data_IF_934334787989
#
_entry.id   IF_934334787989
#
_cell.length_a   1.000
_cell.length_b   1.000
_cell.length_c   1.000
_cell.angle_alpha   90.00
_cell.angle_beta   90.00
_cell.angle_gamma   90.00
#
_symmetry.space_group_name_H-M   'P 1'
#
loop_
_entity.id
_entity.type
_entity.pdbx_description
1 polymer ?
#
# COMPACT_ATOMS: atom_id res chain seq x y z
N UNK A 1 24.30 -24.77 10.48
CA UNK A 1 24.84 -23.41 10.70
C UNK A 1 24.17 -21.93 10.47
N UNK A 2 24.08 -21.28 11.07
CA UNK A 2 23.76 -20.39 10.60
C UNK A 2 21.92 -20.14 10.79
N UNK A 3 21.17 -21.05 11.03
CA UNK A 3 19.89 -21.15 10.95
C UNK A 3 18.87 -19.72 12.06
N UNK A 4 19.83 -19.54 12.67
CA UNK A 4 19.46 -18.22 13.88
C UNK A 4 19.03 -17.04 12.77
N UNK A 5 20.62 -16.41 12.24
CA UNK A 5 20.27 -15.25 11.10
C UNK A 5 19.23 -15.73 9.88
N UNK A 6 18.47 -16.89 9.87
CA UNK A 6 17.76 -16.60 8.93
C UNK A 6 16.19 -16.62 9.52
N UNK A 7 16.08 -16.86 10.58
CA UNK A 7 14.64 -16.79 11.31
C UNK A 7 14.71 -15.55 12.46
N UNK A 8 15.58 -14.66 12.70
CA UNK A 8 15.05 -13.65 13.31
C UNK A 8 14.64 -13.02 12.63
N UNK A 9 13.40 -11.70 13.97
CA UNK A 9 12.47 -10.60 13.20
C UNK A 9 13.15 -9.41 12.08
N UNK A 10 14.75 -9.01 12.51
CA UNK A 10 15.47 -8.23 11.94
C UNK A 10 15.96 -9.02 10.44
N UNK A 11 15.61 -10.31 9.66
CA UNK A 11 16.63 -10.48 9.32
C UNK A 11 16.73 -9.65 7.67
N UNK A 12 15.25 -9.42 7.81
CA UNK A 12 15.74 -8.78 6.13
C UNK A 12 16.67 -7.44 6.26
N UNK A 13 16.36 -6.44 7.45
CA UNK A 13 17.19 -5.06 7.61
C UNK A 13 18.61 -5.57 7.89
N UNK A 14 18.88 -6.72 8.67
CA UNK A 14 20.27 -7.15 8.50
C UNK A 14 20.90 -7.63 7.35
N UNK A 15 20.06 -8.17 6.49
CA UNK A 15 20.80 -9.01 5.17
C UNK A 15 21.26 -7.97 4.33
N UNK A 16 20.23 -6.71 4.82
CA UNK A 16 20.11 -5.49 3.31
C UNK A 16 21.57 -4.54 3.77
N UNK A 17 21.61 -4.32 4.81
CA UNK A 17 22.73 -3.56 5.87
C UNK A 17 23.94 -4.05 5.61
N UNK A 18 23.95 -5.47 5.78
CA UNK A 18 25.24 -6.33 5.55
C UNK A 18 25.75 -6.33 3.71
N UNK A 19 24.39 -6.46 2.88
CA UNK A 19 24.64 -6.54 1.15
C UNK A 19 24.85 -5.13 0.75
N UNK A 20 24.48 -4.18 1.41
CA UNK A 20 24.69 -3.08 0.83
C UNK A 20 25.89 -2.13 1.46
N UNK A 21 26.31 -2.92 2.92
CA UNK A 21 27.03 -2.18 3.69
C UNK A 21 26.42 -0.72 4.35
N UNK A 22 25.16 -0.70 4.76
CA UNK A 22 24.91 0.12 5.25
C UNK A 22 25.39 0.70 6.56
N UNK A 23 25.52 1.55 7.30
CA UNK A 23 26.61 1.76 8.74
C UNK A 23 25.43 2.52 9.66
N UNK A 24 24.17 3.14 9.18
CA UNK A 24 23.16 3.87 9.73
C UNK A 24 22.34 2.88 10.53
N UNK A 25 20.48 3.76 10.87
CA UNK A 25 19.76 2.63 11.58
C UNK A 25 19.54 1.40 11.12
N UNK A 26 19.38 0.56 11.13
CA UNK A 26 19.24 -0.61 10.94
C UNK A 26 17.81 -1.66 12.09
N UNK A 27 16.59 -1.70 11.93
CA UNK A 27 15.81 -2.53 12.09
C UNK A 27 14.70 -2.76 11.22
N UNK A 28 13.66 -4.06 12.28
CA UNK A 28 12.61 -4.64 11.29
C UNK A 28 11.56 -4.27 12.76
N UNK A 29 10.85 -3.56 11.01
CA UNK A 29 9.23 -3.21 12.26
C UNK A 29 7.90 -4.36 11.91
N UNK A 30 6.89 -4.89 12.36
CA UNK A 30 6.47 -5.75 12.10
C UNK A 30 4.33 -4.70 12.33
N UNK A 31 3.51 -4.76 11.63
CA UNK A 31 2.70 -4.41 11.59
C UNK A 31 1.56 -4.71 10.46
N UNK A 32 1.85 -6.43 10.63
CA UNK A 32 1.26 -6.93 9.42
C UNK A 32 0.96 -6.32 7.64
N UNK A 33 0.20 -6.52 7.50
CA UNK A 33 -0.19 -5.87 5.99
C UNK A 33 -0.17 -4.81 5.60
N UNK A 34 -0.01 -3.92 6.80
CA UNK A 34 0.92 -2.47 6.67
C UNK A 34 2.15 -2.37 7.12
N UNK A 35 2.68 -2.84 7.23
CA UNK A 35 4.31 -2.98 7.56
C UNK A 35 5.46 -2.96 6.25
N UNK A 36 4.81 -2.76 5.24
CA UNK A 36 6.22 -2.17 3.84
C UNK A 36 5.14 -0.61 4.04
N UNK A 37 4.33 -0.19 4.14
CA UNK A 37 3.70 1.24 3.90
C UNK A 37 4.49 1.91 5.18
N UNK A 38 3.99 1.49 6.80
CA UNK A 38 4.60 2.08 7.70
C UNK A 38 6.56 2.02 7.55
N UNK A 39 6.88 0.85 6.92
CA UNK A 39 8.56 1.29 6.48
C UNK A 39 8.85 2.22 5.63
N UNK A 40 8.14 2.55 4.74
CA UNK A 40 8.67 3.67 3.92
C UNK A 40 8.07 5.16 4.60
N UNK A 41 7.33 5.20 5.68
CA UNK A 41 6.67 6.76 6.32
C UNK A 41 8.03 6.55 7.48
N UNK A 42 8.19 5.78 8.38
CA UNK A 42 9.05 5.82 9.03
C UNK A 42 10.56 6.45 8.78
N UNK A 43 10.47 5.82 7.11
CA UNK A 43 11.92 6.62 6.65
C UNK A 43 12.12 8.04 6.16
N UNK A 44 10.86 8.13 5.68
CA UNK A 44 10.59 9.77 5.17
C UNK A 44 10.95 10.18 6.72
N UNK A 45 10.52 10.31 8.37
CA UNK A 45 10.09 10.53 9.17
C UNK A 45 12.07 10.56 9.38
N UNK A 46 12.90 10.12 9.31
CA UNK A 46 13.78 9.87 9.64
C UNK A 46 14.63 10.97 8.78
N UNK A 47 14.56 11.31 7.92
CA UNK A 47 14.86 11.95 6.53
C UNK A 47 14.23 13.45 7.32
N UNK A 48 12.99 13.72 7.90
CA UNK A 48 12.55 14.57 8.15
C UNK A 48 13.07 15.40 9.46
N UNK A 49 13.23 13.97 9.91
CA UNK A 49 14.42 14.41 11.35
C UNK A 49 15.67 15.09 11.18
N UNK A 50 16.14 15.09 9.95
CA UNK A 50 17.89 15.12 9.52
C UNK A 50 18.48 14.40 10.61
N UNK A 51 18.10 12.91 10.71
CA UNK A 51 19.05 11.93 10.94
C UNK A 51 19.72 11.19 10.18
N UNK A 52 19.28 11.00 8.94
CA UNK A 52 19.57 10.37 7.56
C UNK A 52 19.55 11.37 6.57
N UNK A 53 20.15 11.08 5.59
CA UNK A 53 19.67 10.94 3.74
C UNK A 53 19.19 10.31 3.22
N UNK A 54 19.28 9.05 3.56
CA UNK A 54 19.19 7.98 2.65
C UNK A 54 18.71 6.86 3.34
N UNK A 55 17.67 6.18 3.05
CA UNK A 55 16.87 5.27 3.92
C UNK A 55 16.55 4.09 3.05
N UNK A 56 16.88 2.99 3.09
CA UNK A 56 16.23 1.64 2.41
C UNK A 56 15.27 1.13 3.41
N UNK A 57 13.48 1.00 2.80
CA UNK A 57 12.57 1.47 3.58
C UNK A 57 11.97 -0.25 2.35
N UNK A 58 11.29 -0.67 2.90
CA UNK A 58 10.44 -1.84 2.27
C UNK A 58 10.28 -3.47 3.27
N UNK A 59 9.74 -4.35 2.63
CA UNK A 59 9.73 -5.69 3.25
C UNK A 59 10.10 -6.75 2.55
N UNK A 60 9.97 -7.94 3.53
CA UNK A 60 9.85 -9.23 2.47
C UNK A 60 9.20 -10.39 2.91
N UNK A 61 8.18 -10.86 2.60
CA UNK A 61 7.33 -11.38 3.02
C UNK A 61 7.50 -13.44 2.46
N UNK A 62 7.34 -14.49 2.74
CA UNK A 62 7.44 -15.71 2.38
C UNK A 62 6.21 -16.41 2.24
N UNK A 63 5.57 -16.45 1.49
CA UNK A 63 4.19 -17.51 1.30
C UNK A 63 4.82 -18.86 1.85
N UNK A 64 4.13 -19.86 2.63
CA UNK A 64 4.35 -21.07 2.91
C UNK A 64 3.07 -21.80 3.29
N UNK A 65 2.95 -23.17 3.13
CA UNK A 65 2.19 -23.86 3.57
C UNK A 65 1.44 -23.54 4.87
N UNK A 66 2.32 -23.02 5.44
CA UNK A 66 2.22 -23.29 7.40
C UNK A 66 1.29 -21.84 7.24
N UNK A 67 1.54 -20.50 6.45
CA UNK A 67 0.84 -19.05 6.64
C UNK A 67 -0.56 -19.52 6.17
N UNK A 68 -0.21 -19.97 4.99
CA UNK A 68 -1.93 -20.17 4.04
C UNK A 68 -2.25 -21.15 5.07
N UNK A 69 -2.21 -22.23 5.35
CA UNK A 69 -3.44 -22.75 6.22
C UNK A 69 -3.91 -22.20 7.30
N UNK A 70 -3.33 -21.00 8.03
CA UNK A 70 -3.83 -20.37 9.24
C UNK A 70 -5.17 -19.67 8.77
N UNK A 71 -4.63 -18.53 7.23
CA UNK A 71 -5.74 -17.74 6.77
C UNK A 71 -6.57 -18.62 6.33
N UNK A 72 -6.39 -19.92 5.58
CA UNK A 72 -7.57 -21.04 5.36
C UNK A 72 -8.37 -20.96 6.40
N UNK A 73 -7.79 -21.38 7.32
CA UNK A 73 -8.63 -21.73 8.93
C UNK A 73 -9.80 -20.93 9.32
N UNK A 74 -9.36 -19.50 9.29
CA UNK A 74 -9.75 -18.50 9.54
C UNK A 74 -11.08 -17.96 8.08
N UNK A 75 -10.88 -18.32 7.01
CA UNK A 75 -12.36 -18.22 5.92
C UNK A 75 -11.59 -17.19 4.74
N UNK A 76 -10.47 -16.68 5.22
CA UNK A 76 -10.07 -15.44 5.10
C UNK A 76 -9.31 -15.50 3.59
N UNK A 77 -9.01 -16.41 2.66
CA UNK A 77 -8.57 -16.89 1.00
C UNK A 77 -9.64 -17.05 0.34
N UNK A 78 -9.17 -16.61 -0.76
CA UNK A 78 -10.42 -17.04 -1.94
C UNK A 78 -10.14 -18.86 -2.12
N UNK A 79 -11.43 -19.42 -1.99
CA UNK A 79 -11.55 -20.95 -2.39
C UNK A 79 -12.47 -21.13 -3.38
N UNK A 80 -13.22 -20.54 -3.68
CA UNK A 80 -14.53 -20.67 -4.98
C UNK A 80 -13.44 -20.91 -6.37
N UNK A 81 -12.47 -20.49 -6.45
CA UNK A 81 -12.18 -20.53 -7.67
C UNK A 81 -10.56 -21.25 -7.72
N UNK A 82 -10.62 -21.96 -6.98
CA UNK A 82 -9.01 -22.80 -7.19
C UNK A 82 -9.25 -23.30 -8.86
N UNK A 83 -10.37 -23.52 -9.56
CA UNK A 83 -10.11 -24.29 -10.77
C UNK A 83 -10.47 -23.08 -11.79
N UNK A 84 -10.33 -21.69 -11.61
CA UNK A 84 -9.83 -21.07 -12.02
C UNK A 84 -9.47 -19.37 -11.39
N UNK A 85 -7.88 -19.90 -10.86
CA UNK A 85 -7.33 -19.06 -10.19
C UNK A 85 -7.13 -17.91 -10.74
N UNK A 86 -6.86 -17.38 -12.22
CA UNK A 86 -6.88 -16.69 -12.72
C UNK A 86 -7.55 -15.43 -12.46
N UNK A 87 -8.64 -15.53 -11.94
CA UNK A 87 -9.99 -15.01 -11.67
C UNK A 87 -10.14 -15.07 -10.39
N UNK A 88 -9.17 -15.35 -9.33
CA UNK A 88 -9.70 -15.32 -8.09
C UNK A 88 -9.45 -14.26 -6.82
N UNK A 89 -8.46 -13.52 -7.92
CA UNK A 89 -8.46 -11.78 -7.13
C UNK A 89 -9.43 -10.73 -8.03
N UNK A 90 -10.49 -10.39 -7.27
CA UNK A 90 -11.06 -9.67 -7.12
C UNK A 90 -11.97 -8.60 -6.61
N UNK A 91 -11.17 -7.81 -6.43
CA UNK A 91 -11.17 -6.85 -5.78
C UNK A 91 -12.45 -6.22 -5.99
N UNK A 92 -13.38 -5.71 -5.18
CA UNK A 92 -15.41 -4.96 -5.54
C UNK A 92 -15.78 -5.44 -6.45
N UNK A 93 -15.71 -6.73 -6.44
CA UNK A 93 -16.44 -7.56 -7.34
C UNK A 93 -17.64 -8.39 -6.37
N UNK A 94 -19.17 -8.78 -6.92
CA UNK A 94 -19.59 -9.34 -5.57
C UNK A 94 -19.71 -10.61 -5.52
N UNK A 95 -18.77 -11.26 -6.62
CA UNK A 95 -18.71 -12.67 -6.17
C UNK A 95 -17.00 -13.14 -5.69
N UNK A 96 -16.41 -11.99 -5.23
CA UNK A 96 -15.08 -12.26 -4.34
C UNK A 96 -15.77 -13.09 -3.04
N UNK A 97 -14.60 -13.79 -2.85
CA UNK A 97 -15.09 -14.52 -1.62
C UNK A 97 -13.13 -14.72 -0.64
N UNK A 98 -12.16 -13.69 -0.56
CA UNK A 98 -11.28 -13.98 0.14
C UNK A 98 -10.02 -13.43 -0.50
N UNK A 99 -9.28 -13.23 -0.20
CA UNK A 99 -7.48 -12.46 -1.21
C UNK A 99 -7.02 -13.79 -1.59
N UNK A 100 -5.92 -13.92 -2.07
CA UNK A 100 -4.84 -14.88 -2.75
C UNK A 100 -3.91 -14.73 -2.35
N UNK A 101 -3.05 -15.22 -1.30
CA UNK A 101 -1.99 -15.29 -0.95
C UNK A 101 -0.92 -15.24 -1.78
N UNK A 102 0.41 -13.85 -1.70
CA UNK A 102 1.28 -14.28 -2.09
C UNK A 102 2.31 -13.54 -2.16
N UNK A 103 3.81 -13.81 -2.39
CA UNK A 103 5.08 -13.78 -1.24
C UNK A 103 5.71 -12.18 -2.14
N UNK A 104 7.14 -11.91 -1.63
CA UNK A 104 7.60 -10.95 -2.17
C UNK A 104 9.03 -10.41 -1.37
N UNK A 105 9.33 -9.49 -1.97
CA UNK A 105 10.25 -8.61 -1.83
C UNK A 105 9.83 -7.30 -2.58
N UNK A 106 10.26 -6.02 -1.76
CA UNK A 106 10.75 -4.86 -2.33
C UNK A 106 11.04 -3.74 -1.22
N UNK A 107 11.92 -2.85 -2.02
CA UNK A 107 12.30 -2.06 -1.44
C UNK A 107 12.57 -0.33 -2.14
N UNK A 108 12.16 0.45 -1.41
CA UNK A 108 12.55 1.76 -2.15
C UNK A 108 13.39 2.47 -1.45
N UNK A 109 14.36 3.60 -1.97
CA UNK A 109 15.37 4.43 -1.60
C UNK A 109 14.49 5.37 -1.20
N UNK A 110 14.01 5.89 -0.25
CA UNK A 110 13.81 7.40 0.17
C UNK A 110 14.84 8.14 0.76
N UNK A 111 15.25 9.56 0.37
CA UNK A 111 16.29 10.03 0.05
C UNK A 111 16.19 12.04 0.09
N UNK A 112 16.72 12.58 0.87
CA UNK A 112 16.62 14.16 1.05
C UNK A 112 16.76 14.49 -0.36
N UNK A 113 16.05 15.50 -0.77
CA UNK A 113 15.51 16.01 -2.28
C UNK A 113 16.99 16.44 -2.84
N UNK A 114 17.82 17.35 -1.75
CA UNK A 114 19.13 18.11 -1.93
C UNK A 114 20.34 17.30 -2.34
N UNK A 115 20.19 16.04 -1.42
CA UNK A 115 21.21 14.83 -1.19
C UNK A 115 21.02 14.68 -3.18
N UNK A 116 19.66 13.61 -3.19
CA UNK A 116 19.53 13.17 -4.75
C UNK A 116 19.77 14.17 -5.47
N UNK A 117 19.20 15.65 -5.61
CA UNK A 117 19.65 16.46 -6.78
C UNK A 117 21.49 16.36 -6.87
N UNK A 118 21.83 16.58 -6.04
CA UNK A 118 23.50 16.72 -6.19
C UNK A 118 24.18 15.57 -6.78
N UNK A 119 23.51 13.98 -6.68
CA UNK A 119 24.73 13.21 -6.93
C UNK A 119 23.45 13.03 -8.26
N UNK A 120 22.62 13.41 -8.72
CA UNK A 120 22.32 13.34 -9.67
C UNK A 120 21.09 12.13 -10.50
N UNK A 121 20.38 12.36 -9.18
CA UNK A 121 19.36 11.31 -8.90
C UNK A 121 18.22 10.83 -9.94
N UNK A 122 18.09 10.04 -10.71
CA UNK A 122 16.51 9.75 -11.17
C UNK A 122 15.49 9.85 -9.77
N UNK A 123 14.88 10.80 -9.52
CA UNK A 123 13.60 11.28 -8.72
C UNK A 123 12.33 10.60 -9.80
N UNK A 124 11.57 9.29 -9.20
CA UNK A 124 10.26 8.75 -9.32
C UNK A 124 9.39 10.00 -9.37
N UNK A 125 9.36 10.57 -7.74
CA UNK A 125 8.20 11.08 -7.26
C UNK A 125 8.79 11.60 -5.83
N UNK A 126 8.01 12.31 -5.10
CA UNK A 126 8.44 13.38 -4.14
C UNK A 126 7.44 12.50 -2.85
N UNK A 127 7.85 11.65 -1.49
CA UNK A 127 6.95 11.16 -0.79
C UNK A 127 6.21 12.32 0.38
N UNK A 128 4.94 13.46 -0.13
CA UNK A 128 4.55 14.23 0.57
C UNK A 128 3.35 13.98 1.44
N UNK A 129 3.24 12.87 1.56
CA UNK A 129 2.48 12.17 2.91
C UNK A 129 2.44 10.95 3.56
N UNK A 130 2.04 10.85 4.96
CA UNK A 130 2.02 9.75 5.34
C UNK A 130 1.16 10.07 6.82
N UNK A 131 0.45 8.99 6.90
CA UNK A 131 -0.02 8.95 8.21
C UNK A 131 -0.48 7.43 8.57
N UNK A 132 0.13 7.08 9.64
CA UNK A 132 -0.69 5.81 10.45
C UNK A 132 -1.20 6.41 11.80
N UNK A 133 -2.21 5.36 11.48
CA UNK A 133 -3.41 5.41 12.94
C UNK A 133 -3.59 4.24 13.16
N UNK A 134 -4.71 4.17 14.11
CA UNK A 134 -5.46 2.36 14.79
C UNK A 134 -6.39 1.90 15.17
N UNK A 135 -7.42 1.54 14.67
CA UNK A 135 -8.22 1.36 14.62
C UNK A 135 -8.89 1.49 16.22
N UNK A 136 -8.71 0.77 16.98
CA UNK A 136 -8.50 0.07 17.99
C UNK A 136 -10.01 -0.41 18.53
N UNK A 137 -10.52 -1.53 17.51
CA UNK A 137 -11.88 -1.84 17.08
C UNK A 137 -11.57 -3.51 17.48
N UNK A 138 -11.42 -3.63 16.87
CA UNK A 138 -11.24 -5.22 16.25
C UNK A 138 -9.93 -5.69 15.33
N UNK A 139 -9.82 -7.21 16.12
CA UNK A 139 -8.01 -7.65 15.69
C UNK A 139 -8.21 -7.78 14.17
N UNK A 140 -9.53 -8.38 13.49
CA UNK A 140 -9.79 -9.08 12.04
C UNK A 140 -10.75 -7.95 11.37
N UNK A 141 -11.97 -7.56 11.70
CA UNK A 141 -12.70 -6.95 11.16
C UNK A 141 -12.10 -5.01 11.33
N UNK A 142 -12.01 -4.46 10.13
CA UNK A 142 -12.12 -3.25 9.84
C UNK A 142 -13.06 -2.21 10.09
N UNK A 143 -12.93 -1.23 10.85
CA UNK A 143 -13.80 0.04 11.36
C UNK A 143 -14.53 0.59 10.25
N UNK A 144 -13.13 0.92 9.29
CA UNK A 144 -13.54 1.77 8.07
C UNK A 144 -12.94 3.71 9.13
N UNK A 145 -12.85 3.71 10.06
CA UNK A 145 -12.59 5.08 10.72
C UNK A 145 -11.37 5.10 10.83
N UNK A 146 -10.29 3.93 11.39
CA UNK A 146 -9.09 4.36 11.39
C UNK A 146 -8.43 5.14 10.16
N UNK A 147 -8.59 3.84 8.72
CA UNK A 147 -8.75 4.14 7.46
C UNK A 147 -9.11 5.33 7.15
N UNK A 148 -10.50 5.85 7.03
CA UNK A 148 -10.53 7.26 7.05
C UNK A 148 -9.64 8.47 7.06
N UNK A 149 -9.10 8.29 8.75
CA UNK A 149 -8.67 9.14 9.53
C UNK A 149 -7.05 9.11 8.63
N UNK A 150 -6.54 7.63 8.43
CA UNK A 150 -5.03 7.66 8.06
C UNK A 150 -4.92 8.53 6.51
N UNK A 151 -6.34 8.28 5.72
CA UNK A 151 -5.95 8.90 4.51
C UNK A 151 -6.36 10.27 4.77
N UNK A 152 -7.24 11.17 5.58
CA UNK A 152 -7.11 12.64 5.49
C UNK A 152 -6.05 12.89 6.17
N UNK A 153 -5.31 12.51 6.79
CA UNK A 153 -3.94 12.74 7.49
C UNK A 153 -2.73 13.25 6.91
N UNK A 154 -3.22 11.96 5.78
CA UNK A 154 -1.81 11.93 4.91
C UNK A 154 -1.97 13.13 4.27
N UNK A 155 -3.44 13.53 3.36
CA UNK A 155 -3.90 14.57 2.33
C UNK A 155 -3.33 15.56 3.04
N UNK A 156 -3.73 15.89 4.41
CA UNK A 156 -3.34 17.01 5.18
C UNK A 156 -1.89 17.40 5.46
N UNK A 157 -1.00 16.43 5.10
CA UNK A 157 0.27 16.47 5.42
C UNK A 157 0.47 16.51 4.14
N UNK A 158 0.34 16.25 2.67
CA UNK A 158 0.99 16.44 1.41
C UNK A 158 0.35 17.68 0.91
N UNK A 159 -0.52 18.00 1.34
CA UNK A 159 -0.84 19.60 0.86
C UNK A 159 -0.34 20.72 1.80
N UNK A 160 0.40 20.28 3.20
CA UNK A 160 1.14 21.28 3.70
C UNK A 160 2.72 21.22 3.09
N UNK A 161 3.28 19.94 2.24
CA UNK A 161 4.27 19.96 1.76
C UNK A 161 4.78 20.23 0.06
N UNK A 162 3.49 19.69 -0.20
CA UNK A 162 3.64 19.42 -2.01
C UNK A 162 2.33 20.41 -2.25
N UNK A 163 1.82 21.37 -1.44
CA UNK A 163 1.11 22.00 -1.92
C UNK A 163 -0.34 21.49 -2.06
N UNK A 164 -1.49 22.65 -2.01
CA UNK A 164 -3.43 21.86 -2.62
C UNK A 164 -3.04 21.38 -3.94
N UNK A 165 -3.36 20.10 -4.13
CA UNK A 165 -3.42 19.07 -5.11
C UNK A 165 -4.21 18.10 -4.78
N UNK A 166 -5.53 17.85 -6.04
CA UNK A 166 -6.03 16.45 -6.38
C UNK A 166 -5.63 15.02 -6.12
N UNK A 167 -5.93 14.33 -5.76
CA UNK A 167 -5.30 13.25 -5.63
C UNK A 167 -6.52 12.35 -6.66
N UNK A 168 -5.62 11.76 -7.65
CA UNK A 168 -5.41 11.72 -8.85
C UNK A 168 -6.53 9.83 -8.64
N UNK A 169 -5.08 9.50 -8.27
CA UNK A 169 -5.75 7.62 -8.01
C UNK A 169 -5.33 7.23 -6.91
N UNK A 170 -6.21 6.36 -6.29
CA UNK A 170 -5.93 5.62 -5.07
C UNK A 170 -5.81 4.23 -4.97
N UNK A 171 -4.52 3.76 -5.04
CA UNK A 171 -4.26 2.13 -5.10
C UNK A 171 -5.09 1.77 -3.45
N UNK A 172 -6.12 1.68 -3.58
CA UNK A 172 -7.04 0.70 -2.60
C UNK A 172 -5.86 -0.59 -1.68
N UNK A 173 -6.20 -0.60 -0.29
CA UNK A 173 -5.63 -2.02 0.06
C UNK A 173 -6.66 -3.04 -0.52
N UNK A 174 -8.01 -2.92 -0.93
CA UNK A 174 -8.55 -3.71 -1.77
C UNK A 174 -8.31 -5.42 -1.93
N UNK A 175 -8.31 -6.22 -1.11
CA UNK A 175 -7.91 -7.61 -0.55
C UNK A 175 -8.73 -8.36 -1.28
N UNK A 176 -10.34 -8.53 -2.18
CA UNK A 176 -10.81 -9.43 -2.61
C UNK A 176 -11.69 -10.13 -1.58
N UNK A 177 -11.43 -9.15 -0.61
CA UNK A 177 -12.69 -10.01 0.65
C UNK A 177 -14.05 -9.46 0.90
N UNK A 178 -15.14 -9.90 1.35
CA UNK A 178 -16.36 -9.29 1.57
C UNK A 178 -16.65 -7.92 2.29
N UNK A 179 -15.71 -7.96 2.99
CA UNK A 179 -16.17 -6.43 4.42
C UNK A 179 -15.29 -5.85 4.61
N UNK A 180 -13.52 -6.39 3.83
CA UNK A 180 -12.59 -5.53 3.93
C UNK A 180 -12.78 -4.16 2.82
N UNK A 181 -13.48 -4.77 1.53
CA UNK A 181 -13.33 -4.17 0.30
C UNK A 181 -13.89 -3.32 0.38
N UNK A 182 -15.51 -3.22 1.02
CA UNK A 182 -16.67 -2.17 1.50
C UNK A 182 -16.66 -1.48 2.65
N UNK A 183 -16.35 -1.72 3.16
CA UNK A 183 -15.49 -0.57 4.70
C UNK A 183 -14.49 0.65 4.10
N UNK A 184 -13.32 -0.10 3.05
CA UNK A 184 -12.27 0.52 2.29
C UNK A 184 -13.23 1.48 1.67
N UNK A 185 -13.80 1.19 0.48
CA UNK A 185 -15.28 2.15 -0.42
C UNK A 185 -15.86 3.15 0.63
N UNK A 186 -16.22 2.71 1.65
CA UNK A 186 -17.60 3.21 2.54
C UNK A 186 -16.43 4.36 3.26
N UNK A 187 -15.28 4.11 3.68
CA UNK A 187 -14.50 5.19 3.86
C UNK A 187 -14.31 6.34 3.02
N UNK A 188 -13.76 5.85 2.06
CA UNK A 188 -13.64 6.50 0.90
C UNK A 188 -14.29 7.76 0.02
N UNK A 189 -15.45 7.01 0.13
CA UNK A 189 -16.91 7.80 -0.19
C UNK A 189 -17.21 8.48 0.64
N UNK A 190 -17.19 8.23 2.00
CA UNK A 190 -17.35 9.50 3.10
C UNK A 190 -16.35 10.18 3.22
N UNK A 191 -14.86 9.90 2.64
CA UNK A 191 -14.37 11.40 3.21
C UNK A 191 -14.26 12.32 2.05
N UNK A 192 -14.21 11.73 0.39
CA UNK A 192 -14.35 12.81 -0.51
C UNK A 192 -15.45 13.61 -0.47
N UNK A 193 -16.58 12.61 -0.56
CA UNK A 193 -18.11 13.85 -0.25
C UNK A 193 -18.06 14.46 0.67
N UNK A 194 -17.57 14.03 1.90
CA UNK A 194 -17.60 14.79 3.29
C UNK A 194 -16.78 16.07 3.38
N UNK A 195 -15.57 16.06 2.80
CA UNK A 195 -14.31 17.50 3.12
C UNK A 195 -13.91 17.65 1.70
N UNK A 196 -13.92 17.07 0.77
CA UNK A 196 -13.91 17.66 -1.13
C UNK A 196 -14.36 17.68 -2.22
N UNK A 197 -14.55 18.28 -2.51
CA UNK A 197 -15.15 18.31 -4.18
C UNK A 197 -15.01 17.35 -5.28
N UNK A 198 -14.56 16.50 -4.83
CA UNK A 198 -14.35 15.29 -6.14
C UNK A 198 -13.64 13.81 -5.26
N UNK A 199 -13.73 13.10 -5.70
CA UNK A 199 -13.59 11.43 -6.16
C UNK A 199 -12.42 11.19 -6.93
N UNK A 200 -11.04 10.86 -6.18
CA UNK A 200 -9.93 10.39 -7.20
C UNK A 200 -10.95 8.67 -7.74
N UNK A 201 -9.89 8.72 -8.69
CA UNK A 201 -9.87 7.34 -9.51
C UNK A 201 -9.15 6.40 -8.29
N UNK A 202 -9.99 5.14 -8.31
CA UNK A 202 -10.19 3.83 -7.38
C UNK A 202 -9.63 2.36 -8.35
N UNK A 203 -8.66 1.91 -7.45
CA UNK A 203 -8.22 0.76 -7.81
C UNK A 203 -8.01 -0.32 -6.95
N UNK A 204 -7.53 -1.33 -7.24
CA UNK A 204 -6.74 -2.14 -6.59
C UNK A 204 -5.88 -3.20 -7.24
N UNK A 205 -4.43 -2.95 -7.52
CA UNK A 205 -3.14 -3.57 -7.85
C UNK A 205 -3.26 -5.31 -7.24
N UNK A 206 -4.15 -5.51 -6.14
CA UNK A 206 -4.11 -6.92 -5.54
C UNK A 206 -4.96 -7.82 -6.58
N UNK A 207 -5.96 -7.27 -7.29
CA UNK A 207 -6.30 -8.08 -8.60
C UNK A 207 -5.68 -8.65 -9.38
N UNK A 208 -4.20 -8.16 -9.73
CA UNK A 208 -3.30 -8.16 -10.45
C UNK A 208 -2.08 -8.96 -9.85
N UNK A 209 -2.00 -9.04 -8.80
CA UNK A 209 -0.95 -9.14 -8.05
C UNK A 209 -0.99 -10.20 -6.55
N UNK A 210 -2.36 -10.41 -6.46
CA UNK A 210 -2.40 -11.62 -5.03
C UNK A 210 -2.14 -10.10 -4.08
N UNK A 211 -2.13 -10.65 -2.49
CA UNK A 211 -1.91 -10.30 -1.43
C UNK A 211 -0.94 -10.82 -0.62
N UNK A 212 0.01 -9.89 -0.74
CA UNK A 212 1.36 -10.08 -0.70
C UNK A 212 1.77 -9.75 0.85
N UNK A 213 0.81 -9.83 1.54
CA UNK A 213 0.88 -9.35 2.95
C UNK A 213 1.70 -8.62 3.47
N UNK A 214 2.79 -8.42 4.39
CA UNK A 214 3.58 -7.39 5.00
C UNK A 214 4.18 -6.77 3.64
N UNK A 215 4.67 -7.38 2.41
CA UNK A 215 5.30 -6.56 1.35
C UNK A 215 4.25 -5.93 0.46
N UNK A 216 3.06 -5.81 0.42
CA UNK A 216 2.16 -5.41 -0.18
C UNK A 216 2.01 -4.20 -0.37
N UNK A 217 2.33 -2.90 0.69
CA UNK A 217 2.22 -1.48 0.68
C UNK A 217 3.71 -1.30 -0.07
N UNK A 218 4.94 -2.18 0.12
CA UNK A 218 6.11 -1.65 -0.78
C UNK A 218 5.67 -1.77 -2.33
N UNK A 219 5.10 -3.59 -2.70
CA UNK A 219 4.17 -3.12 -4.01
C UNK A 219 3.97 -2.15 -5.07
N UNK A 220 2.83 -1.91 -3.95
CA UNK A 220 1.96 -0.87 -3.75
C UNK A 220 2.36 0.63 -4.04
N UNK A 221 3.05 0.75 -3.55
CA UNK A 221 4.38 2.23 -3.61
C UNK A 221 4.97 1.87 -4.96
N UNK A 222 5.64 0.84 -5.21
CA UNK A 222 6.56 0.84 -6.47
C UNK A 222 5.71 0.89 -7.83
N UNK A 223 3.91 0.05 -8.00
CA UNK A 223 3.76 -0.31 -9.26
C UNK A 223 2.67 1.67 -8.93
N UNK A 224 2.51 2.77 -8.35
CA UNK A 224 1.70 3.83 -7.89
C UNK A 224 3.09 4.72 -8.60
N UNK A 225 4.41 4.82 -8.30
CA UNK A 225 5.63 5.32 -8.95
C UNK A 225 5.11 5.03 -10.52
N UNK A 226 5.42 3.62 -10.54
CA UNK A 226 5.79 3.07 -12.09
C UNK A 226 3.95 3.65 -13.06
N UNK A 227 3.20 3.97 -12.82
CA UNK A 227 1.91 4.45 -13.18
C UNK A 227 2.39 5.79 -13.51
N UNK A 228 2.75 6.69 -12.39
CA UNK A 228 2.89 8.32 -12.32
C UNK A 228 4.30 8.31 -13.42
N UNK A 229 5.48 7.43 -13.57
CA UNK A 229 6.27 7.79 -14.44
C UNK A 229 6.07 7.13 -15.75
N UNK A 230 5.02 6.29 -15.94
CA UNK A 230 4.53 5.96 -17.36
C UNK A 230 3.65 6.90 -17.93
N UNK A 231 3.05 7.64 -17.28
CA UNK A 231 1.66 7.91 -17.71
C UNK A 231 0.09 6.98 -17.73
N UNK A 232 -0.09 6.20 -16.85
CA UNK A 232 -1.42 5.35 -17.11
C UNK A 232 -1.70 4.99 -15.16
N UNK A 233 -2.80 4.66 -15.09
CA UNK A 233 -3.21 3.58 -14.22
C UNK A 233 -3.45 2.18 -14.51
N UNK A 234 -3.71 1.38 -13.88
CA UNK A 234 -3.62 -0.02 -14.00
C UNK A 234 -5.25 -0.08 -13.63
N UNK A 235 -5.86 -1.14 -14.32
CA UNK A 235 -7.30 -1.69 -14.03
C UNK A 235 -7.34 -2.10 -12.22
N UNK A 236 -8.56 -2.22 -11.91
CA UNK A 236 -8.44 -3.11 -10.60
C UNK A 236 -9.63 -4.56 -11.77
N UNK A 237 -8.41 -5.84 -11.80
CA UNK A 237 -8.75 -6.53 -13.16
C UNK A 237 -10.15 -7.63 -12.33
N UNK A 238 -11.03 -8.18 -13.29
CA UNK A 238 -11.80 -9.87 -12.55
C UNK A 238 -12.81 -8.86 -11.85
N UNK A 239 -13.13 -7.34 -12.14
CA UNK A 239 -14.70 -6.85 -12.11
C UNK A 239 -15.23 -7.08 -13.09
N UNK A 240 -16.43 -8.53 -12.55
CA UNK A 240 -17.28 -8.66 -14.38
C UNK A 240 -18.95 -8.13 -13.11
N UNK A 241 -19.23 -8.26 -11.66
CA UNK A 241 -20.01 -7.81 -11.33
C UNK A 241 -19.67 -6.81 -10.17
N UNK A 242 -19.65 -5.23 -10.43
CA UNK A 242 -19.68 -4.47 -9.60
C UNK A 242 -20.42 -4.89 -8.15
N UNK A 243 -19.57 -4.48 -6.76
CA UNK A 243 -20.66 -4.28 -5.59
C UNK A 243 -21.70 -3.10 -5.54
N UNK A 244 -22.66 -3.07 -5.04
CA UNK A 244 -23.22 -1.98 -5.11
C UNK A 244 -22.54 -0.61 -4.07
N UNK A 245 -21.59 -0.73 -3.66
CA UNK A 245 -21.41 0.06 -2.19
C UNK A 245 -20.40 0.99 -3.39
N UNK A 246 -20.21 0.49 -4.81
CA UNK A 246 -19.46 1.34 -5.50
C UNK A 246 -20.06 2.47 -6.37
N UNK A 247 -21.17 2.32 -6.34
CA UNK A 247 -21.96 3.10 -6.76
C UNK A 247 -21.81 4.83 -6.68
N UNK A 248 -21.76 5.12 -7.78
CA UNK A 248 -21.08 6.64 -7.85
C UNK A 248 -19.13 6.31 -7.78
N UNK A 249 -18.87 5.80 -7.33
CA UNK A 249 -17.13 5.48 -7.15
C UNK A 249 -16.55 5.51 -8.38
N UNK A 250 -15.63 5.94 -8.85
CA UNK A 250 -15.14 5.84 -9.99
C UNK A 250 -13.80 5.04 -9.98
N UNK A 251 -14.37 3.45 -10.12
CA UNK A 251 -13.47 2.72 -9.99
C UNK A 251 -12.78 2.19 -11.41
N UNK A 252 -11.60 2.13 -11.27
CA UNK A 252 -11.01 1.57 -12.60
C UNK A 252 -11.26 0.17 -13.28
N UNK A 253 -11.94 -0.18 -13.99
CA UNK A 253 -12.17 -1.87 -14.57
C UNK A 253 -11.46 -1.76 -16.09
N UNK A 254 -10.90 -0.88 -16.53
CA UNK A 254 -9.92 -0.30 -17.56
C UNK A 254 -8.65 0.40 -17.30
N UNK A 255 -7.64 0.00 -17.89
CA UNK A 255 -6.47 0.62 -18.24
C UNK A 255 -6.39 1.98 -18.76
N UNK A 256 -5.94 3.39 -18.01
CA UNK A 256 -6.44 4.11 -18.08
C UNK A 256 -4.85 5.16 -18.73
N UNK A 257 -5.31 5.85 -19.49
CA UNK A 257 -3.74 6.49 -19.82
C UNK A 257 -3.97 8.09 -19.72
N UNK A 258 -3.04 8.60 -19.33
CA UNK A 258 -2.77 10.19 -19.18
C UNK A 258 -1.87 10.54 -17.96
N UNK A 259 -1.58 11.81 -17.67
CA UNK A 259 -0.98 12.06 -16.63
C UNK A 259 -1.47 11.65 -15.18
N UNK A 260 -0.65 11.42 -14.45
CA UNK A 260 -0.25 11.36 -12.88
C UNK A 260 0.17 12.10 -11.94
N UNK A 261 -0.55 12.93 -11.43
CA UNK A 261 0.22 14.17 -10.69
C UNK A 261 0.86 13.73 -8.93
N UNK A 262 -0.70 13.40 -8.47
CA UNK A 262 -0.43 12.88 -6.83
C UNK A 262 -1.33 11.58 -7.24
N UNK A 263 -0.76 10.50 -6.37
CA UNK A 263 -0.88 9.40 -6.16
C UNK A 263 -1.34 8.71 -4.54
N UNK A 264 -2.78 8.23 -3.79
CA UNK A 264 -2.46 8.22 -2.70
C UNK A 264 -2.33 6.05 -3.01
N UNK A 265 -1.56 5.49 -1.61
CA UNK A 265 -1.33 4.29 -1.66
C UNK A 265 -2.01 3.81 -0.07
N UNK A 266 -2.52 2.81 -0.20
CA UNK A 266 -3.65 2.19 1.47
C UNK A 266 -3.19 0.83 1.53
N UNK A 267 -3.10 1.10 3.10
CA UNK A 267 -2.62 -0.35 2.96
C UNK A 267 -3.28 -0.62 4.72
N UNK A 268 -4.13 -1.60 5.29
CA UNK A 268 -4.60 -1.42 6.40
C UNK A 268 -4.55 -3.35 7.02
N UNK A 269 -3.83 -3.41 7.81
CA UNK A 269 -3.26 -4.59 8.05
C UNK A 269 -4.23 -5.21 9.56
N UNK A 270 -4.38 -6.47 9.93
CA UNK A 270 -5.08 -6.99 10.85
C UNK A 270 -4.69 -6.30 12.17
N UNK A 271 -6.00 -6.53 13.36
CA UNK A 271 -5.17 -5.84 14.72
C UNK A 271 -5.51 -3.91 14.42
N UNK A 272 -6.02 -3.65 13.42
CA UNK A 272 -6.44 -2.27 12.56
C UNK A 272 -5.74 -1.44 12.25
N UNK A 273 -4.43 -1.71 12.60
CA UNK A 273 -3.39 -1.07 11.96
C UNK A 273 -3.14 -0.06 10.46
N UNK A 274 -3.30 0.97 10.65
CA UNK A 274 -3.76 1.38 9.06
C UNK A 274 -2.35 2.33 8.49
N UNK A 275 -1.84 2.23 7.29
CA UNK A 275 -0.91 3.11 6.66
C UNK A 275 -1.48 3.95 5.29
N UNK A 276 -1.12 5.22 5.37
CA UNK A 276 -1.46 6.25 4.26
C UNK A 276 -0.31 6.39 3.78
N UNK A 277 0.48 6.38 2.21
CA UNK A 277 1.35 7.34 1.84
C UNK A 277 0.77 8.12 0.65
N UNK A 278 1.30 9.25 0.16
CA UNK A 278 0.77 10.16 -0.87
C UNK A 278 2.18 10.34 -1.68
N UNK A 279 1.95 10.17 -2.51
CA UNK A 279 3.04 10.91 -3.64
C UNK A 279 3.03 11.32 -4.60
N UNK A 280 3.57 12.99 -5.01
CA UNK A 280 3.51 13.52 -6.16
C UNK A 280 4.60 13.54 -7.21
N UNK A 281 4.29 13.61 -7.91
CA UNK A 281 5.05 13.84 -9.52
C UNK A 281 6.29 14.97 -8.96
N UNK A 282 7.30 14.21 -9.24
CA UNK A 282 8.48 15.41 -9.11
C UNK A 282 8.49 16.00 -10.85
N UNK A 283 8.09 17.27 -10.48
CA UNK A 283 8.51 18.56 -11.34
C UNK A 283 9.97 19.07 -12.09
N UNK A 284 10.90 18.62 -11.33
CA UNK A 284 12.34 19.25 -11.58
C UNK A 284 12.83 20.44 -10.53
#
# INVERSE_FOLDING_TARGET
PYRVTRTMGSTVSAVLATAFKLQGLSYSVSSACSTGAHSIGMGMEQIQLGKHDVMFCGSGELENWGSTIMFDGMGALSSKYNDDPTHASRAFDKDRDGFVIAAGGGVVIVEELEHAKARGAKIYAELVGYSATSDGYDMVAPSGEGGKRAMREAIAMANRLGGEKKVDYINTHGTSTPVGDVAELGAIKDLFTSEFDYIPNIGSTKSLSGHALSVAGVHEAIYSLLMMDRGFLAESANIFNIVDEAEGLPILTERKEGPVSRVMSNSFGFGGTNACLVFDKYEG
#
